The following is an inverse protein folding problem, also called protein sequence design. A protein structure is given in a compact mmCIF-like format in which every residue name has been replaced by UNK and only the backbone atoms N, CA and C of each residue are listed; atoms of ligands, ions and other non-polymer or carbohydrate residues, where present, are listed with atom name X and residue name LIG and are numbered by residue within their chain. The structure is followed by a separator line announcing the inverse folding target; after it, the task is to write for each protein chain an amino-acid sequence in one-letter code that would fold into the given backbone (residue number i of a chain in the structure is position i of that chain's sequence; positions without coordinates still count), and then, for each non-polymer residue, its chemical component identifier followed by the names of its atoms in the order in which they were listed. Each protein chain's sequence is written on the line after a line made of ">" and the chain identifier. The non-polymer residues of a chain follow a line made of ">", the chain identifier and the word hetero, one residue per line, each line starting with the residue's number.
data_IF_272391203054
#
_entry.id   IF_272391203054
#
_cell.length_a   1.000
_cell.length_b   1.000
_cell.length_c   1.000
_cell.angle_alpha   90.00
_cell.angle_beta   90.00
_cell.angle_gamma   90.00
#
_symmetry.space_group_name_H-M   'P 1'
#
loop_
_entity.id
_entity.type
_entity.pdbx_description
1 polymer ?
#
# COMPACT_ATOMS: atom_id res chain seq x y z
N UNK A 1 -15.40 -15.91 -24.77
CA UNK A 1 -16.47 -14.96 -24.05
C UNK A 1 -16.10 -14.39 -23.00
N UNK A 2 -15.74 -13.13 -22.04
CA UNK A 2 -14.85 -12.90 -21.20
C UNK A 2 -15.89 -12.37 -20.07
N UNK A 3 -15.51 -12.78 -18.86
CA UNK A 3 -16.19 -12.71 -17.44
C UNK A 3 -15.04 -12.32 -16.80
N UNK A 4 -15.75 -11.63 -15.77
CA UNK A 4 -15.35 -11.27 -14.57
C UNK A 4 -15.48 -11.46 -12.88
N UNK A 5 -14.20 -11.71 -12.62
CA UNK A 5 -14.36 -12.62 -11.14
C UNK A 5 -14.68 -11.49 -10.04
N UNK A 6 -15.24 -11.35 -9.13
CA UNK A 6 -14.91 -10.57 -8.19
C UNK A 6 -13.98 -11.04 -6.81
N UNK A 7 -13.75 -12.89 -7.31
CA UNK A 7 -12.55 -13.40 -6.08
C UNK A 7 -11.50 -12.64 -6.72
N UNK A 8 -10.95 -12.66 -7.97
CA UNK A 8 -9.94 -11.92 -8.54
C UNK A 8 -9.21 -10.50 -7.75
N UNK A 9 -10.56 -10.04 -7.94
CA UNK A 9 -10.44 -8.28 -7.28
C UNK A 9 -9.98 -8.70 -5.46
N UNK A 10 -10.99 -9.31 -4.68
CA UNK A 10 -10.45 -9.61 -3.69
C UNK A 10 -9.04 -9.78 -3.30
N UNK A 11 -8.81 -11.12 -4.33
CA UNK A 11 -7.11 -11.48 -4.00
C UNK A 11 -6.36 -10.64 -4.25
N UNK A 12 -6.71 -9.85 -5.50
CA UNK A 12 -5.55 -8.91 -5.53
C UNK A 12 -5.38 -7.79 -4.40
N UNK A 13 -6.69 -7.09 -3.64
CA UNK A 13 -6.92 -6.32 -2.42
C UNK A 13 -6.30 -6.92 -1.14
N UNK A 14 -5.96 -8.14 -1.21
CA UNK A 14 -5.19 -9.18 0.07
C UNK A 14 -3.77 -9.20 -0.32
N UNK A 15 -3.44 -9.26 -1.81
CA UNK A 15 -2.28 -9.33 -1.91
C UNK A 15 -1.85 -8.17 -1.44
N UNK A 16 -2.38 -6.70 -2.01
CA UNK A 16 -1.68 -5.17 -1.91
C UNK A 16 -1.77 -5.25 -0.32
N UNK A 17 -2.37 -5.76 0.62
CA UNK A 17 -2.36 -5.75 2.31
C UNK A 17 -0.87 -6.09 2.65
N UNK A 18 -0.94 -7.24 1.86
CA UNK A 18 0.36 -8.13 2.23
C UNK A 18 1.62 -7.52 2.08
N UNK A 19 2.07 -7.22 0.90
CA UNK A 19 3.13 -6.28 0.36
C UNK A 19 2.70 -4.83 0.72
N UNK A 20 1.97 -4.46 1.63
CA UNK A 20 2.14 -2.88 2.32
C UNK A 20 2.68 -3.37 3.53
N UNK A 21 2.23 -4.71 4.38
CA UNK A 21 2.71 -5.14 5.70
C UNK A 21 4.15 -5.55 5.29
N UNK A 22 4.54 -6.16 4.25
CA UNK A 22 5.98 -6.44 4.00
C UNK A 22 6.97 -5.23 4.08
N UNK A 23 6.68 -3.61 2.89
CA UNK A 23 7.11 -3.02 2.76
C UNK A 23 6.90 -2.00 4.26
N UNK A 24 6.32 -1.70 5.17
CA UNK A 24 5.98 -1.45 6.45
C UNK A 24 7.41 -2.18 7.42
N UNK A 25 7.26 -3.63 7.06
CA UNK A 25 8.20 -3.90 8.22
C UNK A 25 10.18 -3.76 7.70
N UNK A 26 10.13 -3.53 6.80
CA UNK A 26 11.29 -3.02 5.88
C UNK A 26 11.91 -2.25 5.96
N UNK A 27 10.48 -1.11 5.90
CA UNK A 27 10.79 0.62 6.23
C UNK A 27 11.23 0.62 8.19
N UNK A 28 10.62 -0.29 8.44
CA UNK A 28 11.03 -0.26 10.29
C UNK A 28 12.17 -0.79 10.55
N UNK A 29 12.89 -1.94 9.82
CA UNK A 29 13.82 -1.97 9.75
C UNK A 29 15.00 -1.16 9.54
N UNK A 30 14.74 -0.20 8.59
CA UNK A 30 15.59 0.40 7.51
C UNK A 30 15.93 2.10 8.74
N UNK A 31 14.41 2.03 9.23
CA UNK A 31 14.32 2.88 10.39
C UNK A 31 15.33 3.09 11.29
N UNK A 32 15.37 1.53 12.37
CA UNK A 32 16.31 1.08 12.97
C UNK A 32 17.83 1.48 13.17
N UNK A 33 17.88 0.99 11.98
CA UNK A 33 19.51 1.07 11.61
C UNK A 33 20.31 2.10 11.07
N UNK A 34 19.04 3.29 10.44
CA UNK A 34 19.44 4.75 10.82
C UNK A 34 19.65 5.42 12.34
N UNK A 35 18.45 4.96 12.78
CA UNK A 35 18.32 5.45 14.23
C UNK A 35 19.83 5.15 15.08
N UNK A 36 20.17 3.54 14.88
CA UNK A 36 21.77 3.30 15.44
C UNK A 36 23.21 4.50 14.49
N UNK A 37 22.81 4.76 13.71
CA UNK A 37 23.63 6.10 13.04
C UNK A 37 23.39 7.37 13.85
N UNK A 38 21.93 7.75 13.79
CA UNK A 38 21.82 8.88 14.34
C UNK A 38 22.41 9.09 16.08
N UNK A 39 22.11 7.68 16.52
CA UNK A 39 22.50 7.40 18.22
C UNK A 39 23.56 7.51 18.53
N UNK A 40 24.95 6.99 17.60
CA UNK A 40 26.02 6.79 17.86
C UNK A 40 27.04 7.80 18.82
N UNK A 41 26.39 8.81 18.90
CA UNK A 41 26.77 9.82 20.32
C UNK A 41 28.33 9.78 20.44
N UNK A 42 29.40 9.74 21.31
CA UNK A 42 30.48 9.66 21.62
C UNK A 42 31.63 9.23 20.01
N UNK A 43 30.93 8.14 19.77
CA UNK A 43 31.69 7.19 18.84
C UNK A 43 31.72 7.59 17.44
N UNK A 44 31.00 8.61 17.04
CA UNK A 44 31.55 9.49 15.92
C UNK A 44 31.44 10.76 16.03
N UNK A 45 32.10 11.74 16.30
CA UNK A 45 32.68 13.31 16.59
C UNK A 45 33.39 13.86 15.64
N UNK A 46 33.53 15.22 16.17
CA UNK A 46 33.90 16.22 14.87
C UNK A 46 32.98 16.57 14.13
N UNK A 47 33.51 17.68 13.00
CA UNK A 47 32.11 18.08 12.11
C UNK A 47 31.73 17.36 11.75
N UNK A 48 32.70 16.32 10.72
CA UNK A 48 32.23 15.63 9.76
C UNK A 48 31.16 14.10 10.45
N UNK A 49 31.53 13.79 11.74
CA UNK A 49 30.71 12.96 12.44
C UNK A 49 29.40 13.60 12.71
N UNK A 50 29.03 14.77 13.11
CA UNK A 50 27.95 15.49 13.43
C UNK A 50 27.24 15.68 11.87
N UNK A 51 28.47 16.14 10.57
CA UNK A 51 27.35 16.28 9.80
C UNK A 51 26.66 15.14 9.20
N UNK A 52 27.36 13.90 9.42
CA UNK A 52 26.68 12.49 9.04
C UNK A 52 25.81 12.52 9.85
N UNK A 53 25.61 12.39 10.91
CA UNK A 53 24.77 12.12 11.85
C UNK A 53 23.39 13.15 11.73
N UNK A 54 23.66 14.22 11.35
CA UNK A 54 22.06 15.13 10.87
C UNK A 54 21.70 14.69 9.36
N UNK A 55 22.75 14.65 8.87
CA UNK A 55 22.27 14.08 7.35
C UNK A 55 21.43 12.93 7.53
N UNK A 56 21.08 11.88 8.23
CA UNK A 56 20.40 10.81 8.45
C UNK A 56 19.33 11.29 9.32
N UNK A 57 19.30 11.73 10.72
CA UNK A 57 18.19 12.58 11.13
C UNK A 57 17.65 13.33 10.86
N UNK A 58 18.00 14.49 9.90
CA UNK A 58 17.06 15.51 8.78
C UNK A 58 16.54 14.82 7.79
N UNK A 59 17.08 14.45 7.18
CA UNK A 59 16.74 13.95 5.50
C UNK A 59 15.77 12.62 5.36
N UNK A 60 16.57 11.60 6.23
CA UNK A 60 16.31 10.19 5.78
C UNK A 60 15.21 9.57 7.03
N UNK A 61 15.01 9.83 8.10
CA UNK A 61 14.11 9.92 9.29
C UNK A 61 13.01 10.18 8.83
N UNK A 62 12.85 11.63 8.51
CA UNK A 62 11.48 12.38 7.85
C UNK A 62 10.74 11.33 6.91
N UNK A 63 11.86 11.37 5.60
CA UNK A 63 11.55 10.12 4.19
C UNK A 63 10.75 8.92 4.43
N UNK A 64 11.43 8.01 5.41
CA UNK A 64 11.13 7.15 6.04
C UNK A 64 9.68 6.94 6.98
N UNK A 65 8.99 8.10 7.52
CA UNK A 65 8.39 8.93 8.54
C UNK A 65 7.36 8.75 7.16
N UNK A 66 7.92 9.62 5.96
CA UNK A 66 6.68 9.95 5.21
C UNK A 66 6.22 8.22 4.02
N UNK A 67 7.38 7.58 4.05
CA UNK A 67 6.69 6.13 3.46
C UNK A 67 5.67 5.73 3.95
N UNK A 68 6.46 5.46 5.50
CA UNK A 68 5.38 4.16 6.53
C UNK A 68 4.04 4.92 6.49
N UNK A 69 3.57 5.88 6.60
CA UNK A 69 2.45 6.59 6.36
C UNK A 69 2.05 6.83 5.08
N UNK A 70 2.29 6.32 3.89
CA UNK A 70 2.18 6.68 2.39
C UNK A 70 1.49 4.65 2.11
N UNK A 71 2.54 3.61 3.21
CA UNK A 71 1.80 2.01 3.46
C UNK A 71 0.10 2.35 4.07
N UNK A 72 0.41 2.89 5.03
CA UNK A 72 -0.29 2.90 5.96
C UNK A 72 -2.16 3.54 4.80
N UNK A 73 -1.54 4.72 4.07
CA UNK A 73 -3.05 5.53 3.37
C UNK A 73 -3.55 4.14 2.16
N UNK A 74 -2.54 3.80 1.35
CA UNK A 74 -3.20 2.15 0.78
C UNK A 74 -3.48 1.30 1.48
N UNK A 75 -3.31 1.10 2.57
CA UNK A 75 -4.15 -0.25 3.33
C UNK A 75 -5.65 0.49 3.83
N UNK A 76 -5.95 1.90 3.95
CA UNK A 76 -7.13 2.28 4.21
C UNK A 76 -7.72 2.52 2.84
N UNK A 77 -7.00 2.67 1.77
CA UNK A 77 -8.00 2.70 0.51
C UNK A 77 -8.42 1.56 0.30
N UNK A 78 -7.20 0.31 0.13
CA UNK A 78 -7.55 -0.80 -0.47
C UNK A 78 -8.75 -1.36 0.54
N UNK A 79 -8.79 -1.45 1.83
CA UNK A 79 -9.77 -1.76 3.02
C UNK A 79 -11.14 -0.88 2.39
N UNK A 80 -11.23 0.15 2.11
CA UNK A 80 -12.57 0.58 2.05
C UNK A 80 -12.70 0.60 0.44
N UNK A 81 -12.52 0.10 -0.37
CA UNK A 81 -12.11 -0.32 -2.16
C UNK A 81 -13.08 -1.82 -1.77
N UNK A 82 -12.90 -2.89 -0.76
CA UNK A 82 -13.00 -3.99 0.00
C UNK A 82 -14.79 -4.01 0.15
N UNK A 83 -15.00 -3.02 1.25
CA UNK A 83 -16.11 -2.70 1.95
C UNK A 83 -17.04 -2.33 0.99
N UNK A 84 -16.72 -1.61 -0.37
CA UNK A 84 -17.61 -0.86 -1.02
C UNK A 84 -18.20 -2.04 -1.81
N UNK A 85 -17.06 -2.96 -2.83
CA UNK A 85 -17.32 -3.76 -3.30
C UNK A 85 -17.95 -5.24 -2.79
N UNK A 86 -18.09 -5.14 -1.31
CA UNK A 86 -19.39 -6.28 -0.52
C UNK A 86 -20.31 -5.61 -0.48
N UNK A 87 -20.30 -4.29 -0.93
CA UNK A 87 -21.68 -3.92 -0.45
C UNK A 87 -22.43 -3.81 -1.66
N UNK A 88 -22.10 -3.80 -2.62
CA UNK A 88 -22.92 -4.26 -3.86
C UNK A 88 -23.07 -5.32 -4.38
N UNK A 89 -21.85 -6.48 -4.42
CA UNK A 89 -21.99 -8.08 -4.69
C UNK A 89 -21.61 -8.60 -4.04
N UNK A 90 -21.73 -10.53 -3.55
CA UNK A 90 -21.06 -11.49 -3.29
C UNK A 90 -19.18 -11.63 -3.39
N UNK A 91 -18.43 -12.12 -2.92
CA UNK A 91 -17.21 -11.80 -3.16
C UNK A 91 -16.68 -13.25 -4.14
N UNK A 92 -17.99 -14.08 -4.56
CA UNK A 92 -17.56 -15.07 -5.71
C UNK A 92 -18.76 -13.97 -6.81
N UNK A 93 -19.11 -13.47 -7.02
CA UNK A 93 -19.95 -13.23 -8.21
C UNK A 93 -18.82 -12.88 -9.16
N UNK A 94 -19.86 -12.88 -10.93
CA UNK A 94 -19.37 -13.25 -12.36
C UNK A 94 -19.97 -12.11 -12.78
N UNK A 95 -19.44 -10.97 -13.49
CA UNK A 95 -20.06 -10.62 -14.47
C UNK A 95 -19.75 -11.25 -16.01
N UNK A 96 -20.87 -11.57 -16.19
CA UNK A 96 -20.73 -12.04 -18.00
C UNK A 96 -20.66 -10.32 -18.61
N UNK A 97 -20.16 -10.21 -19.38
CA UNK A 97 -19.57 -9.36 -20.55
C UNK A 97 -20.76 -9.68 -21.74
N UNK A 98 -20.72 -10.92 -22.08
CA UNK A 98 -22.03 -10.99 -23.78
C UNK A 98 -23.30 -10.84 -22.94
N UNK A 99 -23.14 -11.36 -21.86
CA UNK A 99 -24.97 -11.07 -21.28
C UNK A 99 -24.79 -9.30 -21.16
N UNK A 100 -24.47 -8.70 -20.61
CA UNK A 100 -24.51 -7.20 -21.02
C UNK A 100 -24.46 -6.46 -22.11
N UNK A 101 -23.82 -6.93 -22.93
CA UNK A 101 -23.96 -6.57 -24.14
C UNK A 101 -25.33 -7.20 -24.76
N UNK A 102 -25.63 -7.99 -24.81
CA UNK A 102 -26.68 -8.90 -25.84
C UNK A 102 -27.95 -8.47 -24.83
N UNK A 103 -28.24 -8.62 -23.78
CA UNK A 103 -29.36 -8.29 -23.21
C UNK A 103 -29.73 -7.34 -22.70
N UNK A 104 -28.60 -6.86 -21.69
CA UNK A 104 -28.75 -5.49 -20.73
C UNK A 104 -28.53 -3.87 -21.64
N UNK A 105 -27.27 -3.85 -22.49
CA UNK A 105 -27.36 -2.63 -23.27
C UNK A 105 -28.16 -2.13 -23.92
N UNK A 106 -29.47 -3.07 -25.02
CA UNK A 106 -30.05 -3.16 -26.14
C UNK A 106 -31.64 -2.73 -25.07
N UNK A 107 -31.89 -3.11 -24.41
CA UNK A 107 -32.85 -2.27 -23.01
C UNK A 107 -32.56 -1.35 -22.43
N UNK A 108 -31.59 -0.74 -22.04
CA UNK A 108 -31.22 0.72 -21.46
C UNK A 108 -31.10 1.72 -22.66
N UNK A 109 -30.76 1.41 -24.11
CA UNK A 109 -30.82 2.32 -24.81
C UNK A 109 -32.30 2.94 -26.16
N UNK A 110 -33.03 2.22 -25.09
CA UNK A 110 -34.55 2.24 -25.39
C UNK A 110 -35.82 3.40 -24.92
#
# INVERSE_FOLDING_TARGET
>A
MKKYVASDFFSALDKIDSDMNQYTETLSNIHSAIQGVVNLGDNLTGQGGEALKNFYANNHVPLLSYWTMACQQVKIATAKMRMNALSFESSDAVIDESFIEGEVIPQLEK
#
